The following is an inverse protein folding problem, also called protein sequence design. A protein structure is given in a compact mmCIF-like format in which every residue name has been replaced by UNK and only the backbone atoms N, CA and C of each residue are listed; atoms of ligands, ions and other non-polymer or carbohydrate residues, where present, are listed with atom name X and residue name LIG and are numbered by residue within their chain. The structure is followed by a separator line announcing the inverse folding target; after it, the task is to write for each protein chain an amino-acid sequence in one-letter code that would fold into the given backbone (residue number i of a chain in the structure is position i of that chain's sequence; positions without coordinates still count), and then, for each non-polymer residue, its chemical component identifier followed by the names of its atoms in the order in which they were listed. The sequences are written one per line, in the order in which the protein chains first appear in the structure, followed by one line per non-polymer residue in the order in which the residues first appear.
data_IF_184302657342
#
_entry.id   IF_184302657342
#
_cell.length_a   1.000
_cell.length_b   1.000
_cell.length_c   1.000
_cell.angle_alpha   90.00
_cell.angle_beta   90.00
_cell.angle_gamma   90.00
#
_symmetry.space_group_name_H-M   'P 1'
#
loop_
_entity.id
_entity.type
_entity.pdbx_description
1 polymer ?
#
# COMPACT_ATOMS: atom_id res chain seq x y z
N UNK A 1 9.65 -1.68 31.91
CA UNK A 1 8.06 -0.48 30.72
C UNK A 1 7.17 -1.90 31.19
N UNK A 2 6.50 -2.05 32.26
CA UNK A 2 5.49 -2.83 33.00
C UNK A 2 4.43 -3.19 31.66
N UNK A 3 4.32 -4.49 31.17
CA UNK A 3 3.32 -4.38 30.09
C UNK A 3 1.77 -3.94 30.68
N UNK A 4 1.01 -2.89 29.90
CA UNK A 4 -0.03 -2.88 30.65
C UNK A 4 -1.13 -4.37 29.80
N UNK A 5 -1.79 -4.63 30.65
CA UNK A 5 -3.12 -5.71 30.00
C UNK A 5 -3.65 -4.84 29.85
N UNK A 6 -4.01 -4.94 28.71
CA UNK A 6 -5.56 -4.20 27.80
C UNK A 6 -7.02 -4.57 28.26
N UNK A 7 -7.47 -4.40 28.17
CA UNK A 7 -9.15 -3.97 28.49
C UNK A 7 -9.58 -4.91 27.87
N UNK A 8 -10.92 -5.58 27.98
CA UNK A 8 -11.63 -6.25 27.06
C UNK A 8 -12.00 -5.25 25.80
N UNK A 9 -11.96 -4.28 25.93
CA UNK A 9 -12.84 -3.26 25.24
C UNK A 9 -11.39 -2.67 24.06
N UNK A 10 -10.19 -2.29 24.62
CA UNK A 10 -9.25 -2.00 23.54
C UNK A 10 -8.80 -3.49 23.29
N UNK A 11 -9.04 -4.65 23.27
CA UNK A 11 -8.95 -5.89 22.42
C UNK A 11 -9.77 -5.99 21.22
N UNK A 12 -10.89 -5.97 21.25
CA UNK A 12 -12.27 -5.67 21.00
C UNK A 12 -11.91 -4.54 19.56
N UNK A 13 -11.44 -3.59 19.96
CA UNK A 13 -10.88 -2.26 19.44
C UNK A 13 -10.12 -2.88 18.49
N UNK A 14 -8.65 -3.15 18.90
CA UNK A 14 -7.48 -3.57 18.12
C UNK A 14 -8.14 -4.44 17.33
N UNK A 15 -8.98 -5.44 17.55
CA UNK A 15 -9.63 -6.78 16.41
C UNK A 15 -10.11 -5.92 15.54
N UNK A 16 -11.50 -4.86 15.60
CA UNK A 16 -11.99 -4.48 14.42
C UNK A 16 -11.37 -3.60 13.93
N UNK A 17 -10.55 -2.92 14.12
CA UNK A 17 -9.37 -2.62 13.41
C UNK A 17 -8.34 -3.29 12.19
N UNK A 18 -7.80 -4.45 12.62
CA UNK A 18 -7.37 -5.44 12.57
C UNK A 18 -8.10 -6.16 11.04
N UNK A 19 -9.46 -6.28 11.58
CA UNK A 19 -10.14 -7.24 10.42
C UNK A 19 -10.88 -5.90 9.37
N UNK A 20 -10.95 -4.65 9.79
CA UNK A 20 -10.91 -3.73 8.56
C UNK A 20 -10.02 -3.50 7.38
N UNK A 21 -9.11 -3.50 7.98
CA UNK A 21 -7.26 -3.18 7.14
C UNK A 21 -6.84 -4.13 6.48
N UNK A 22 -7.65 -5.35 6.96
CA UNK A 22 -7.50 -6.76 6.13
C UNK A 22 -8.68 -6.71 5.09
N UNK A 23 -9.91 -6.76 5.25
CA UNK A 23 -10.70 -6.48 3.96
C UNK A 23 -10.93 -5.30 3.17
N UNK A 24 -10.35 -4.17 3.19
CA UNK A 24 -9.69 -3.25 2.88
C UNK A 24 -8.77 -3.54 1.79
N UNK A 25 -7.33 -4.38 2.06
CA UNK A 25 -6.49 -5.13 1.41
C UNK A 25 -6.93 -5.76 0.53
N UNK A 26 -7.60 -6.55 1.02
CA UNK A 26 -8.48 -7.53 0.31
C UNK A 26 -9.55 -6.69 -1.13
N UNK A 27 -9.62 -5.76 -0.86
CA UNK A 27 -10.34 -4.83 -1.91
C UNK A 27 -9.51 -4.17 -3.13
N UNK A 28 -8.82 -3.55 -2.08
CA UNK A 28 -7.75 -3.26 -2.59
C UNK A 28 -6.93 -3.80 -4.07
N UNK A 29 -6.53 -5.31 -3.32
CA UNK A 29 -6.23 -5.91 -4.53
C UNK A 29 -6.98 -6.49 -5.62
N UNK A 30 -8.46 -6.59 -5.20
CA UNK A 30 -9.33 -7.19 -6.50
C UNK A 30 -9.17 -5.70 -7.38
N UNK A 31 -9.48 -4.72 -6.80
CA UNK A 31 -9.20 -3.39 -7.92
C UNK A 31 -8.01 -3.33 -8.76
N UNK A 32 -6.76 -3.94 -8.10
CA UNK A 32 -4.71 -3.42 -8.54
C UNK A 32 -5.27 -4.48 -9.92
N UNK A 33 -5.51 -5.71 -9.13
CA UNK A 33 -5.67 -6.77 -10.32
C UNK A 33 -6.54 -7.35 -10.80
N UNK A 34 -6.99 -6.89 -11.09
CA UNK A 34 -8.82 -6.96 -11.79
C UNK A 34 -8.24 -7.58 -13.47
N UNK A 35 -8.95 -8.88 -13.18
CA UNK A 35 -8.76 -9.58 -14.84
C UNK A 35 -7.15 -10.49 -14.56
N UNK A 36 -6.60 -10.41 -13.95
CA UNK A 36 -5.23 -11.24 -13.60
C UNK A 36 -5.37 -12.32 -12.36
N UNK A 37 -6.12 -13.26 -12.87
CA UNK A 37 -6.34 -14.64 -11.53
C UNK A 37 -4.94 -14.80 -10.81
N UNK A 38 -4.03 -14.81 -11.93
CA UNK A 38 -2.95 -15.51 -10.67
C UNK A 38 -2.53 -14.31 -9.96
N UNK A 39 -2.14 -13.03 -10.13
CA UNK A 39 -1.84 -12.25 -9.71
C UNK A 39 -2.77 -12.03 -8.39
N UNK A 40 -4.05 -11.85 -8.34
CA UNK A 40 -4.98 -11.78 -7.70
C UNK A 40 -5.17 -13.37 -6.69
N UNK A 41 -4.86 -14.42 -6.71
CA UNK A 41 -4.32 -15.09 -5.99
C UNK A 41 -3.62 -15.39 -5.08
N UNK A 42 -2.19 -15.18 -5.77
CA UNK A 42 -1.17 -14.92 -4.91
C UNK A 42 -0.97 -13.97 -3.98
N UNK A 43 -1.48 -13.01 -4.49
CA UNK A 43 -1.63 -11.41 -3.82
C UNK A 43 -2.27 -11.68 -2.26
N UNK A 44 -3.31 -12.47 -2.94
CA UNK A 44 -4.68 -12.50 -1.18
C UNK A 44 -3.70 -13.80 -0.59
N UNK A 45 -3.12 -14.99 -1.10
CA UNK A 45 -2.02 -15.76 -0.23
C UNK A 45 -1.31 -15.32 0.38
N UNK A 46 -0.60 -14.39 0.11
CA UNK A 46 0.18 -13.74 1.08
C UNK A 46 0.06 -12.39 1.99
N UNK A 47 -1.33 -11.78 1.78
CA UNK A 47 -1.82 -11.00 2.60
C UNK A 47 -2.21 -12.08 3.50
N UNK A 48 -2.82 -13.34 3.43
CA UNK A 48 -3.34 -14.52 4.28
C UNK A 48 -1.77 -14.55 5.25
N UNK A 49 -1.26 -15.08 4.17
CA UNK A 49 0.24 -15.64 5.23
C UNK A 49 0.89 -14.68 6.29
N UNK A 50 0.96 -13.23 5.73
CA UNK A 50 1.14 -12.26 6.98
C UNK A 50 0.46 -11.71 7.90
N UNK A 51 -0.69 -11.45 7.56
CA UNK A 51 -1.75 -11.78 8.83
C UNK A 51 -2.03 -12.66 10.00
N UNK A 52 -1.52 -13.64 9.53
CA UNK A 52 -2.21 -15.09 10.01
C UNK A 52 -0.92 -15.53 10.99
N UNK A 53 0.71 -14.75 10.72
CA UNK A 53 1.98 -14.69 10.70
C UNK A 53 1.84 -13.21 12.10
N UNK A 54 1.33 -12.25 11.85
CA UNK A 54 1.51 -11.24 13.11
C UNK A 54 0.33 -11.26 13.91
N UNK A 55 -0.73 -12.26 13.21
CA UNK A 55 -1.90 -12.53 14.61
C UNK A 55 -0.81 -13.79 15.75
N UNK A 56 0.49 -13.65 16.02
CA UNK A 56 1.10 -14.12 17.20
C UNK A 56 1.64 -13.57 17.89
N UNK A 57 1.38 -12.16 16.91
CA UNK A 57 2.03 -11.35 17.92
C UNK A 57 1.35 -10.35 19.25
N UNK A 58 2.13 -10.24 20.71
CA UNK A 58 0.66 -9.09 21.83
C UNK A 58 0.22 -8.20 21.14
N UNK A 59 -1.17 -8.28 21.62
CA UNK A 59 -1.78 -7.18 20.68
C UNK A 59 -1.52 -5.59 21.40
N UNK A 60 -0.74 -5.46 22.17
CA UNK A 60 -0.16 -4.52 22.92
C UNK A 60 1.31 -4.34 22.04
N UNK A 61 2.05 -5.22 21.45
CA UNK A 61 3.35 -4.74 20.68
C UNK A 61 3.18 -3.92 19.97
N UNK A 62 4.49 -3.08 19.83
CA UNK A 62 4.79 -2.11 18.71
C UNK A 62 4.40 -2.67 17.24
N UNK A 63 4.92 -3.50 17.12
CA UNK A 63 5.33 -4.51 16.34
C UNK A 63 3.65 -4.98 15.21
N UNK A 64 2.67 -5.15 16.04
CA UNK A 64 1.42 -5.61 16.09
C UNK A 64 0.96 -4.18 15.49
N UNK A 65 0.77 -2.77 15.64
CA UNK A 65 0.76 -1.67 15.18
C UNK A 65 1.31 -1.51 14.33
N UNK A 66 2.53 -1.49 14.00
CA UNK A 66 3.66 -1.14 12.72
C UNK A 66 3.16 -1.90 11.77
N UNK A 67 2.95 -3.30 12.12
CA UNK A 67 2.29 -4.59 10.90
C UNK A 67 0.84 -3.85 10.40
N UNK A 68 0.21 -3.58 11.55
CA UNK A 68 -1.08 -2.44 11.03
C UNK A 68 -1.23 -1.94 9.76
N UNK A 69 -0.55 -0.82 10.35
CA UNK A 69 0.04 0.61 9.58
C UNK A 69 0.49 0.66 8.36
N UNK A 70 1.48 -0.60 8.36
CA UNK A 70 2.04 -1.00 7.50
C UNK A 70 0.54 -1.53 6.49
N UNK A 71 0.09 -2.50 6.96
CA UNK A 71 -1.01 -3.25 5.77
C UNK A 71 -2.11 -1.95 5.31
N UNK A 72 -2.20 -0.86 5.93
CA UNK A 72 -2.83 0.20 5.67
C UNK A 72 -2.50 1.17 3.94
N UNK A 73 -0.56 1.43 4.52
CA UNK A 73 -0.24 2.17 3.76
C UNK A 73 0.09 1.02 2.46
N UNK A 74 0.18 -0.02 2.57
CA UNK A 74 -0.07 -1.17 1.39
C UNK A 74 -1.28 -1.21 0.79
N UNK A 75 -1.72 -0.55 1.30
CA UNK A 75 -3.81 -1.05 0.50
C UNK A 75 -3.66 0.75 -0.28
N UNK A 76 -3.46 1.81 0.71
CA UNK A 76 -3.38 2.68 -0.08
C UNK A 76 -2.71 2.70 -1.69
N UNK A 77 -1.56 2.19 -1.54
CA UNK A 77 -0.39 2.14 -2.48
C UNK A 77 -1.39 1.40 -4.17
N UNK A 78 -1.77 0.06 -3.05
CA UNK A 78 -2.30 -0.98 -4.34
C UNK A 78 -3.92 0.31 -4.91
N UNK A 79 -4.79 0.69 -4.01
CA UNK A 79 -5.83 1.55 -4.30
C UNK A 79 -5.07 2.40 -5.42
N UNK A 80 -3.95 3.67 -5.04
CA UNK A 80 -4.08 4.63 -5.39
C UNK A 80 -3.26 4.87 -6.81
N UNK A 81 -1.68 3.94 -6.75
CA UNK A 81 -0.47 4.00 -7.50
C UNK A 81 -0.59 2.91 -8.46
N UNK A 82 -0.79 1.24 -8.19
CA UNK A 82 -1.13 0.13 -8.55
C UNK A 82 -1.43 -0.06 -9.53
N UNK A 83 -1.30 0.13 -10.87
CA UNK A 83 -2.20 0.18 -12.04
C UNK A 83 -1.92 -1.38 -13.19
N UNK A 84 -2.43 -1.82 -13.57
CA UNK A 84 -2.41 -3.13 -14.34
C UNK A 84 -2.47 -2.69 -16.07
N UNK A 85 -1.09 -3.29 -16.15
CA UNK A 85 -1.31 -3.16 -17.92
C UNK A 85 -1.65 -4.75 -18.38
N UNK A 86 -2.53 -4.80 -19.66
CA UNK A 86 -2.81 -6.13 -20.45
C UNK A 86 -2.41 -5.65 -21.50
N UNK A 87 -1.52 -6.38 -22.44
CA UNK A 87 -1.17 -6.64 -23.76
C UNK A 87 -2.66 -6.63 -24.47
N UNK A 88 -3.19 -5.95 -25.61
CA UNK A 88 -4.00 -5.73 -26.39
C UNK A 88 -3.76 -5.62 -28.03
N UNK A 89 -4.21 -6.80 -28.77
CA UNK A 89 -3.65 -6.90 -30.07
C UNK A 89 -2.78 -7.84 -30.31
N UNK A 90 -2.55 -8.97 -31.43
CA UNK A 90 -1.87 -9.32 -32.05
C UNK A 90 -0.71 -9.09 -32.82
N UNK A 91 -1.14 -7.66 -33.18
CA UNK A 91 0.44 -7.12 -33.83
C UNK A 91 0.56 -5.59 -33.09
N UNK A 92 1.85 -5.81 -32.78
CA UNK A 92 2.67 -5.00 -31.79
C UNK A 92 2.86 -4.86 -30.26
N UNK A 93 3.52 -3.50 -29.66
CA UNK A 93 3.67 -3.92 -28.41
C UNK A 93 2.53 -2.68 -27.97
N UNK A 94 0.94 -2.93 -27.88
CA UNK A 94 0.12 -2.14 -27.28
C UNK A 94 -0.29 -2.69 -25.66
N UNK A 95 -0.58 -1.64 -24.99
CA UNK A 95 -0.99 -2.22 -23.37
C UNK A 95 -2.04 -1.12 -23.07
N UNK A 96 -2.91 -1.79 -22.36
CA UNK A 96 -4.28 -1.00 -21.86
C UNK A 96 -3.88 -1.09 -20.35
N UNK A 97 -3.60 0.08 -20.36
CA UNK A 97 -3.85 0.47 -18.41
C UNK A 97 -5.62 0.16 -18.16
N UNK A 98 -5.07 -0.22 -16.58
CA UNK A 98 -6.75 -0.27 -15.91
C UNK A 98 -6.79 0.81 -15.05
N UNK A 99 -6.52 1.77 -15.49
CA UNK A 99 -6.86 3.21 -14.99
C UNK A 99 -8.45 2.71 -14.14
N UNK A 100 -8.60 3.18 -12.66
CA UNK A 100 -9.82 3.22 -12.59
C UNK A 100 -10.09 4.59 -11.55
N UNK A 101 -11.14 4.58 -10.55
CA UNK A 101 -11.59 6.27 -10.39
C UNK A 101 -10.43 6.53 -8.90
N UNK A 102 -10.23 5.56 -7.64
CA UNK A 102 -9.16 5.91 -6.92
C UNK A 102 -7.97 5.82 -7.48
N UNK A 103 -7.80 5.93 -8.53
CA UNK A 103 -6.27 5.79 -9.23
C UNK A 103 -5.68 7.11 -9.15
N UNK A 104 -4.84 7.70 -8.24
CA UNK A 104 -4.55 9.00 -8.06
C UNK A 104 -3.93 9.26 -9.45
N UNK A 105 -4.67 10.23 -10.21
CA UNK A 105 -4.13 10.97 -11.62
C UNK A 105 -3.46 11.81 -11.29
N UNK A 106 -2.43 12.48 -10.62
CA UNK A 106 -2.10 13.36 -10.50
C UNK A 106 -2.33 14.44 -11.53
N UNK A 107 -2.81 15.47 -11.10
CA UNK A 107 -3.17 16.74 -11.93
C UNK A 107 -1.66 17.17 -12.80
N UNK A 108 -1.83 16.75 -13.69
CA UNK A 108 -0.09 17.25 -14.40
C UNK A 108 -0.13 18.81 -14.74
N UNK A 109 -0.90 19.68 -14.04
CA UNK A 109 -0.79 20.97 -13.26
C UNK A 109 -0.05 21.00 -12.35
N UNK A 110 0.15 20.04 -11.66
CA UNK A 110 1.06 20.02 -10.06
C UNK A 110 2.35 19.39 -10.28
N UNK A 111 2.41 18.55 -11.32
CA UNK A 111 3.61 17.90 -12.14
C UNK A 111 4.59 19.68 -12.84
N UNK A 112 4.17 20.18 -13.29
CA UNK A 112 4.49 21.58 -13.81
C UNK A 112 4.88 22.41 -12.39
N UNK A 113 4.43 22.55 -11.62
CA UNK A 113 4.59 23.63 -10.71
C UNK A 113 6.06 22.68 -9.58
N UNK A 114 6.18 21.43 -9.56
CA UNK A 114 7.52 20.69 -9.17
C UNK A 114 8.24 21.42 -9.81
N UNK A 115 8.76 22.32 -10.08
CA UNK A 115 10.10 22.88 -10.59
C UNK A 115 11.28 21.66 -9.84
N UNK A 116 12.12 20.74 -10.45
CA UNK A 116 12.64 20.27 -9.72
C UNK A 116 13.84 21.55 -9.47
N UNK A 117 14.53 21.28 -8.20
CA UNK A 117 15.43 22.42 -8.74
C UNK A 117 16.91 21.92 -9.41
N UNK A 118 17.25 22.75 -10.37
CA UNK A 118 18.39 22.06 -11.52
C UNK A 118 19.64 22.63 -10.61
N UNK A 119 19.48 22.23 -9.03
CA UNK A 119 20.61 21.93 -8.67
C UNK A 119 21.82 21.49 -9.34
N UNK A 120 22.94 21.89 -9.56
CA UNK A 120 24.22 20.99 -10.12
C UNK A 120 24.46 19.86 -8.42
N UNK A 121 25.00 18.77 -8.90
CA UNK A 121 25.47 17.91 -8.19
C UNK A 121 26.73 18.68 -7.13
N UNK A 122 27.41 19.83 -7.38
CA UNK A 122 28.20 20.48 -6.88
C UNK A 122 27.59 22.04 -5.94
N UNK A 123 25.87 22.21 -6.33
CA UNK A 123 25.37 22.76 -5.29
C UNK A 123 24.53 22.48 -4.47
N UNK A 124 24.06 21.18 -4.44
CA UNK A 124 23.47 19.90 -3.38
C UNK A 124 24.40 19.95 -2.28
N UNK A 125 25.61 19.31 -3.03
CA UNK A 125 27.15 19.46 -1.88
C UNK A 125 27.66 20.01 -0.84
N UNK A 126 27.57 21.37 -1.15
CA UNK A 126 27.82 22.92 -0.76
C UNK A 126 26.62 23.32 0.56
N UNK A 127 25.66 22.90 0.14
CA UNK A 127 24.43 23.03 1.29
C UNK A 127 24.18 21.95 2.22
N UNK A 128 24.94 20.42 2.32
CA UNK A 128 24.46 19.55 3.02
C UNK A 128 26.20 19.99 3.88
N UNK A 129 26.83 20.66 3.86
CA UNK A 129 27.53 21.08 4.73
C UNK A 129 27.82 22.09 5.79
N UNK A 130 26.61 22.89 5.89
CA UNK A 130 25.88 23.81 6.32
C UNK A 130 25.22 23.10 8.00
#
# INVERSE_FOLDING_TARGET
MASKVLTNLEVATNRFAVLATYRHLLRATRIAFQGDNAMLRSSRAFARTEFRTGAKLTPDSLEAAQGVEHAQGVTQILRENVVQGKKVGDVGEKYKLNIHEHTQRLDNDTAGKLKGTTKSFKEVKANSLL
#
